data_IF_185114661264
#
_entry.id   IF_185114661264
#
_cell.length_a   1.000
_cell.length_b   1.000
_cell.length_c   1.000
_cell.angle_alpha   90.00
_cell.angle_beta   90.00
_cell.angle_gamma   90.00
#
_symmetry.space_group_name_H-M   'P 1'
#
loop_
_entity.id
_entity.type
_entity.pdbx_description
1 polymer ?
#
# COMPACT_ATOMS: atom_id res chain seq x y z
N UNK A 1 -16.56 -18.91 4.41
CA UNK A 1 -15.58 -18.40 4.74
C UNK A 1 -15.84 -17.96 6.50
N UNK A 2 -14.49 -17.22 7.06
CA UNK A 2 -14.88 -16.64 8.39
C UNK A 2 -15.39 -15.48 8.03
N UNK A 3 -15.81 -14.59 9.01
CA UNK A 3 -16.47 -13.40 8.86
C UNK A 3 -15.02 -12.01 8.67
N UNK A 4 -15.39 -12.09 7.30
CA UNK A 4 -14.36 -10.70 6.82
C UNK A 4 -14.57 -9.51 7.65
N UNK A 5 -13.69 -8.77 8.22
CA UNK A 5 -13.79 -7.61 8.56
C UNK A 5 -12.73 -6.47 7.87
N UNK A 6 -13.48 -5.39 7.77
CA UNK A 6 -12.94 -4.40 7.23
C UNK A 6 -12.52 -3.08 8.13
N UNK A 7 -11.42 -3.37 8.32
CA UNK A 7 -10.55 -1.63 9.07
C UNK A 7 -10.39 -0.78 7.87
N UNK A 8 -10.80 0.08 8.23
CA UNK A 8 -11.14 1.76 7.64
C UNK A 8 -10.15 2.72 8.43
N UNK A 9 -8.34 2.61 8.40
CA UNK A 9 -7.69 3.25 9.53
C UNK A 9 -7.39 5.04 8.94
N UNK A 10 -7.23 5.79 9.36
CA UNK A 10 -6.90 7.30 9.06
C UNK A 10 -7.55 8.25 9.72
N UNK A 11 -7.37 9.35 9.70
CA UNK A 11 -7.89 10.54 10.55
C UNK A 11 -8.72 11.26 9.42
N UNK A 12 -9.69 12.06 10.07
CA UNK A 12 -10.42 12.52 9.50
C UNK A 12 -11.74 11.81 7.67
N UNK A 13 -12.10 10.55 8.26
CA UNK A 13 -12.96 10.25 7.48
C UNK A 13 -13.85 10.97 7.10
N UNK A 14 -14.25 11.29 5.55
CA UNK A 14 -15.68 11.61 5.27
C UNK A 14 -16.80 11.38 6.12
N UNK A 15 -17.82 11.97 5.59
CA UNK A 15 -18.82 11.40 6.13
C UNK A 15 -19.65 10.33 5.47
N UNK A 16 -19.03 10.27 3.71
CA UNK A 16 -19.39 8.88 3.33
C UNK A 16 -18.80 7.67 3.95
N UNK A 17 -17.48 8.00 4.45
CA UNK A 17 -16.59 6.68 4.67
C UNK A 17 -17.04 6.68 6.28
N UNK A 18 -17.42 7.52 6.90
CA UNK A 18 -18.20 7.21 8.33
C UNK A 18 -19.09 6.20 8.36
N UNK A 19 -20.56 6.69 7.55
CA UNK A 19 -21.33 5.71 7.04
C UNK A 19 -21.48 4.25 6.63
N UNK A 20 -20.16 3.99 6.58
CA UNK A 20 -19.70 2.60 6.15
C UNK A 20 -19.88 1.49 7.41
N UNK A 21 -19.66 2.52 8.24
CA UNK A 21 -19.69 1.84 9.54
C UNK A 21 -20.99 0.78 10.11
N UNK A 22 -22.21 1.68 9.14
CA UNK A 22 -23.48 0.72 9.15
C UNK A 22 -23.86 -0.66 8.43
N UNK A 23 -22.82 -1.01 7.79
CA UNK A 23 -22.55 -1.91 7.14
C UNK A 23 -21.96 -2.87 8.25
N UNK A 24 -22.37 -4.13 7.94
CA UNK A 24 -21.86 -5.36 9.17
C UNK A 24 -20.29 -5.49 9.03
N UNK A 25 -19.83 -5.80 9.86
CA UNK A 25 -18.17 -5.97 9.77
C UNK A 25 -17.08 -5.16 9.24
N UNK A 26 -18.29 -3.36 9.40
CA UNK A 26 -16.59 -2.62 8.71
C UNK A 26 -16.43 -1.85 9.68
N UNK A 27 -15.41 -1.43 9.78
CA UNK A 27 -14.66 -0.90 11.28
C UNK A 27 -13.86 0.32 10.65
N UNK A 28 -14.64 1.65 11.13
CA UNK A 28 -14.20 2.76 10.42
C UNK A 28 -13.29 3.25 12.53
N UNK A 29 -11.96 3.40 12.66
CA UNK A 29 -11.15 4.32 13.42
C UNK A 29 -11.47 5.56 13.75
N UNK A 30 -11.51 6.00 12.36
CA UNK A 30 -10.23 7.24 12.98
C UNK A 30 -8.91 7.44 13.11
N UNK A 31 -8.36 8.77 13.69
CA UNK A 31 -7.15 8.69 14.18
C UNK A 31 -6.75 7.82 14.98
N UNK A 32 -5.56 6.99 15.18
CA UNK A 32 -4.88 5.76 15.78
C UNK A 32 -3.62 6.55 16.15
N UNK A 33 -3.23 5.92 17.06
CA UNK A 33 -1.35 6.59 17.48
C UNK A 33 -1.05 5.55 16.53
N UNK A 34 -0.83 4.59 15.93
CA UNK A 34 -0.27 3.43 15.35
C UNK A 34 -1.01 2.54 14.35
N UNK A 35 -0.20 2.43 13.35
CA UNK A 35 -1.59 1.84 11.78
C UNK A 35 -0.30 0.48 12.10
N UNK A 36 0.62 0.28 13.00
CA UNK A 36 0.90 -1.10 12.66
C UNK A 36 0.33 -2.51 13.60
N UNK A 37 -0.47 -2.36 14.72
CA UNK A 37 -1.25 -3.22 15.26
C UNK A 37 -2.22 -3.67 13.75
N UNK A 38 -3.15 -3.15 13.37
CA UNK A 38 -3.81 -2.97 12.22
C UNK A 38 -3.53 -3.95 11.28
N UNK A 39 -1.99 -3.17 10.41
CA UNK A 39 -1.83 -4.14 9.57
C UNK A 39 -0.97 -5.72 9.71
N UNK A 40 -0.19 -6.00 11.74
CA UNK A 40 0.00 -6.77 11.50
C UNK A 40 -1.01 -8.30 11.63
N UNK A 41 -2.51 -7.72 12.21
CA UNK A 41 -3.53 -8.48 12.01
C UNK A 41 -4.02 -8.92 10.54
N UNK A 42 -3.66 -7.81 9.52
CA UNK A 42 -4.80 -7.72 8.36
C UNK A 42 -4.00 -8.76 7.41
N UNK A 43 -4.71 -9.52 6.68
CA UNK A 43 -4.44 -10.24 5.56
C UNK A 43 -4.62 -9.75 4.34
N UNK A 44 -4.80 -9.14 4.11
CA UNK A 44 -4.49 -8.36 2.55
C UNK A 44 -5.16 -6.79 2.95
N UNK A 45 -3.88 -5.66 2.20
CA UNK A 45 -3.82 -3.97 2.26
C UNK A 45 -4.70 -4.27 0.89
N UNK A 46 -5.98 -2.68 1.30
CA UNK A 46 -6.60 -2.23 -0.21
C UNK A 46 -6.93 -1.13 -0.17
N UNK A 47 -7.24 -0.44 -1.47
CA UNK A 47 -6.17 0.56 -2.07
C UNK A 47 -7.43 1.09 -2.99
N UNK A 48 -8.79 1.33 -3.14
CA UNK A 48 -9.30 1.39 -3.88
C UNK A 48 -9.67 3.12 -4.38
N UNK A 49 -8.80 3.46 -4.70
CA UNK A 49 -8.73 4.57 -4.64
C UNK A 49 -8.63 5.56 -6.32
N UNK A 50 -9.81 6.21 -6.44
CA UNK A 50 -10.20 6.82 -7.58
C UNK A 50 -9.13 7.83 -8.25
N UNK A 51 -8.43 8.51 -7.06
CA UNK A 51 -7.48 9.73 -7.86
C UNK A 51 -6.72 9.24 -6.13
N UNK A 52 -5.37 9.25 -7.43
CA UNK A 52 -4.15 9.72 -6.20
C UNK A 52 -3.30 9.97 -7.06
N UNK A 53 -2.08 10.66 -5.97
CA UNK A 53 -0.49 12.10 -6.69
C UNK A 53 0.33 11.44 -5.70
N UNK A 54 1.21 10.91 -7.04
CA UNK A 54 2.67 10.47 -6.24
C UNK A 54 2.51 9.15 -5.40
N UNK A 55 3.81 9.02 -4.47
CA UNK A 55 3.67 7.98 -3.74
C UNK A 55 2.93 7.91 -2.62
N UNK A 56 1.87 6.28 -2.70
CA UNK A 56 1.27 6.31 -1.40
C UNK A 56 1.89 5.45 -0.38
N UNK A 57 2.73 6.20 0.73
CA UNK A 57 3.51 5.78 1.82
C UNK A 57 2.26 4.45 2.43
N UNK A 58 1.00 4.58 2.42
CA UNK A 58 -0.12 3.31 3.23
C UNK A 58 0.17 2.03 2.47
N UNK A 59 0.55 2.29 0.85
CA UNK A 59 0.86 1.21 0.30
C UNK A 59 2.09 0.57 0.78
N UNK A 60 2.59 1.06 0.84
CA UNK A 60 4.35 0.96 1.31
C UNK A 60 4.36 0.22 2.16
N UNK A 61 4.06 0.68 3.11
CA UNK A 61 3.74 0.77 5.38
C UNK A 61 3.19 -0.90 5.03
N UNK A 62 1.92 -0.81 3.85
CA UNK A 62 1.40 -2.40 4.34
C UNK A 62 2.12 -3.58 3.50
N UNK A 63 3.04 -3.00 2.17
CA UNK A 63 4.26 -4.18 1.44
C UNK A 63 5.08 -4.21 2.45
N UNK A 64 6.12 -3.48 3.39
CA UNK A 64 6.81 -3.72 4.22
C UNK A 64 6.67 -4.35 5.47
N UNK A 65 5.43 -4.59 6.06
CA UNK A 65 4.77 -5.80 6.43
C UNK A 65 3.93 -6.95 6.08
N UNK A 66 4.74 -7.24 5.18
CA UNK A 66 4.47 -8.55 4.26
C UNK A 66 3.26 -8.54 4.20
N UNK A 67 1.96 -7.46 3.54
CA UNK A 67 0.94 -7.59 2.44
C UNK A 67 0.87 -7.59 1.63
N UNK A 68 -0.15 -8.38 1.21
CA UNK A 68 -0.28 -8.34 -0.34
C UNK A 68 -1.51 -7.34 -0.47
N UNK A 69 -1.20 -6.18 -1.75
CA UNK A 69 -2.23 -5.14 -1.67
C UNK A 69 -2.89 -5.60 -2.94
N UNK A 70 -4.43 -4.78 -2.89
CA UNK A 70 -5.14 -5.28 -4.05
C UNK A 70 -5.38 -3.70 -4.50
N UNK A 71 -5.04 -2.53 -5.29
CA UNK A 71 -5.07 -1.67 -5.32
C UNK A 71 -5.72 -1.19 -6.88
N UNK A 72 -6.12 0.24 -7.00
CA UNK A 72 -6.74 0.78 -8.55
C UNK A 72 -5.57 0.94 -8.99
N UNK A 73 -5.38 1.22 -10.46
CA UNK A 73 -4.37 1.66 -11.32
C UNK A 73 -3.62 3.14 -10.48
N UNK A 74 -4.68 3.85 -9.91
CA UNK A 74 -4.10 5.08 -9.66
C UNK A 74 -3.63 5.05 -8.33
N UNK A 75 -3.69 4.51 -7.47
CA UNK A 75 -3.38 4.02 -6.20
C UNK A 75 -1.83 3.35 -6.21
N UNK A 76 -1.73 2.40 -7.34
CA UNK A 76 -0.28 2.02 -7.34
C UNK A 76 0.63 2.89 -8.19
N UNK A 77 0.11 3.58 -9.09
CA UNK A 77 1.09 4.15 -9.87
C UNK A 77 2.11 4.84 -9.47
N UNK A 78 1.94 5.73 -8.73
CA UNK A 78 3.30 6.09 -7.70
C UNK A 78 4.25 5.27 -7.12
N UNK A 79 4.07 3.77 -6.96
CA UNK A 79 4.47 2.65 -6.28
C UNK A 79 5.57 2.26 -7.50
N UNK A 80 4.98 2.20 -8.94
CA UNK A 80 6.11 1.63 -9.77
C UNK A 80 6.06 0.04 -9.36
N UNK A 81 5.00 -0.93 -8.86
CA UNK A 81 4.78 -1.90 -8.51
C UNK A 81 4.22 -2.82 -9.25
N UNK A 82 4.14 -4.08 -9.91
CA UNK A 82 3.89 -4.33 -10.74
C UNK A 82 3.17 -6.20 -10.08
N UNK A 83 2.11 -7.00 -10.77
CA UNK A 83 1.88 -7.75 -10.09
C UNK A 83 2.91 -8.79 -9.79
N UNK A 84 4.03 -8.92 -9.95
CA UNK A 84 5.24 -9.70 -9.80
C UNK A 84 5.40 -9.36 -8.39
N UNK A 85 5.45 -7.89 -7.88
CA UNK A 85 5.78 -7.69 -6.90
C UNK A 85 4.41 -7.82 -5.54
N UNK A 86 4.26 -8.86 -5.63
CA UNK A 86 3.12 -8.68 -4.63
C UNK A 86 1.40 -8.26 -4.44
N UNK A 87 1.91 -7.14 -5.76
CA UNK A 87 0.27 -6.35 -5.68
C UNK A 87 -0.75 -7.29 -6.91
N UNK A 88 -2.23 -6.85 -6.59
CA UNK A 88 -2.81 -7.13 -7.48
C UNK A 88 -3.90 -5.50 -7.74
N UNK A 89 -3.56 -5.40 -9.31
CA UNK A 89 -4.13 -4.25 -9.82
C UNK A 89 -5.36 -4.11 -10.65
N UNK A 90 -6.62 -3.77 -9.81
CA UNK A 90 -7.65 -4.04 -10.09
C UNK A 90 -8.31 -2.55 -10.90
N UNK A 91 -8.52 -2.89 -12.25
CA UNK A 91 -9.41 -1.89 -12.87
C UNK A 91 -10.70 -1.59 -12.50
N UNK A 92 -11.55 -2.55 -11.96
CA UNK A 92 -13.06 -2.35 -12.23
C UNK A 92 -13.44 -3.14 -11.11
N UNK A 93 -14.40 -2.48 -9.94
CA UNK A 93 -14.81 -3.33 -8.91
C UNK A 93 -15.37 -4.70 -8.99
N UNK A 94 -15.16 -5.29 -9.94
CA UNK A 94 -15.61 -6.59 -10.09
C UNK A 94 -14.03 -7.28 -10.03
N UNK A 95 -13.12 -6.80 -10.62
CA UNK A 95 -11.68 -7.65 -10.52
C UNK A 95 -11.40 -6.99 -8.97
N UNK A 96 -11.34 -5.99 -8.72
CA UNK A 96 -11.18 -5.69 -7.41
C UNK A 96 -11.65 -6.77 -6.08
N UNK A 97 -13.20 -7.03 -6.48
CA UNK A 97 -13.70 -8.30 -5.47
C UNK A 97 -13.10 -9.26 -5.63
N UNK A 98 -13.25 -9.91 -7.15
CA UNK A 98 -12.25 -11.28 -7.44
C UNK A 98 -10.74 -11.40 -7.13
N UNK A 99 -9.96 -10.35 -7.10
CA UNK A 99 -8.48 -10.50 -6.51
C UNK A 99 -8.69 -10.52 -5.16
N UNK A 100 -9.36 -9.54 -4.38
CA UNK A 100 -9.57 -9.82 -3.02
C UNK A 100 -9.67 -11.15 -2.49
N UNK A 101 -11.14 -11.57 -2.98
CA UNK A 101 -11.71 -12.81 -2.29
C UNK A 101 -10.21 -14.02 -2.25
N UNK A 102 -9.73 -14.21 -3.87
CA UNK A 102 -8.83 -15.11 -4.36
C UNK A 102 -7.31 -15.17 -2.91
N UNK A 103 -7.42 -13.47 -2.64
CA UNK A 103 -6.26 -13.74 -2.04
C UNK A 103 -6.96 -14.08 -0.76
N UNK A 104 -7.84 -13.89 0.10
CA UNK A 104 -8.44 -14.46 1.54
C UNK A 104 -8.41 -15.94 1.45
N UNK A 105 -8.57 -16.54 0.41
CA UNK A 105 -9.21 -17.86 0.21
C UNK A 105 -8.01 -18.77 0.25
N UNK A 106 -6.94 -18.06 -0.57
CA UNK A 106 -5.58 -18.69 -0.62
C UNK A 106 -4.49 -18.74 -0.06
N UNK A 107 -4.01 -19.03 0.96
CA UNK A 107 -3.04 -18.59 1.98
C UNK A 107 -2.25 -18.59 1.25
N UNK A 108 -1.26 -19.62 0.54
CA UNK A 108 -0.27 -20.04 -0.03
C UNK A 108 0.09 -18.85 -1.04
N UNK A 109 -1.03 -18.36 -2.04
CA UNK A 109 -0.81 -17.33 -2.63
C UNK A 109 -0.11 -16.40 -1.79
N UNK A 110 -1.37 -15.90 -1.01
CA UNK A 110 -1.28 -14.64 0.24
C UNK A 110 0.05 -14.84 0.53
N UNK A 111 0.26 -15.37 0.91
CA UNK A 111 1.87 -15.81 1.41
C UNK A 111 3.40 -15.34 0.30
N UNK A 112 2.80 -15.68 -0.32
CA UNK A 112 4.08 -15.30 -1.63
C UNK A 112 4.13 -13.94 -1.98
N UNK A 113 2.48 -13.27 -2.46
CA UNK A 113 2.39 -12.15 -2.35
C UNK A 113 2.85 -11.31 -1.14
N UNK A 114 3.15 -11.26 -0.27
CA UNK A 114 3.29 -10.48 0.68
C UNK A 114 5.00 -11.12 1.24
N UNK A 115 5.58 -11.81 0.74
CA UNK A 115 6.93 -11.84 0.76
C UNK A 115 7.18 -10.83 -0.76
N UNK A 116 6.90 -11.25 -1.93
CA UNK A 116 7.25 -9.92 -2.84
C UNK A 116 6.91 -8.73 -2.62
N UNK A 117 6.03 -8.45 -2.25
CA UNK A 117 5.09 -6.96 -1.81
C UNK A 117 6.86 -6.66 -0.93
N UNK A 118 7.11 -7.17 0.41
CA UNK A 118 8.61 -6.89 1.01
C UNK A 118 9.70 -6.58 0.67
N UNK A 119 10.12 -7.41 -0.16
CA UNK A 119 11.26 -7.73 -1.37
C UNK A 119 11.15 -6.28 -1.96
N UNK A 120 10.08 -6.09 -2.94
CA UNK A 120 9.73 -4.91 -3.75
C UNK A 120 10.17 -3.64 -2.80
N UNK A 121 10.21 -3.33 -1.82
CA UNK A 121 10.15 -2.08 -0.36
C UNK A 121 11.42 -2.46 0.02
N UNK A 122 12.20 -3.01 -0.28
CA UNK A 122 13.56 -3.28 0.58
C UNK A 122 14.20 -2.79 -0.90
N UNK A 123 13.96 -3.36 -2.11
CA UNK A 123 15.13 -3.46 -3.17
C UNK A 123 14.61 -1.74 -3.43
N UNK A 124 13.61 -0.83 -3.57
CA UNK A 124 13.19 0.13 -4.39
C UNK A 124 12.81 0.77 -3.50
N UNK A 125 12.84 1.21 -2.19
CA UNK A 125 11.90 1.92 -1.52
C UNK A 125 12.94 2.04 -0.11
N UNK A 126 14.55 2.11 -0.21
CA UNK A 126 14.98 2.26 1.11
C UNK A 126 15.68 4.20 0.58
N UNK A 127 15.54 4.93 2.45
CA UNK A 127 15.98 5.74 2.60
C UNK A 127 17.33 6.12 1.95
N UNK A 128 18.03 5.03 2.35
CA UNK A 128 19.58 5.22 2.30
C UNK A 128 20.06 5.12 1.19
N UNK A 129 19.56 4.90 -0.09
CA UNK A 129 19.95 4.54 -1.54
C UNK A 129 19.21 6.08 -2.39
N UNK A 130 18.12 6.76 -1.60
CA UNK A 130 17.93 7.54 -2.47
C UNK A 130 18.77 8.81 -1.79
N UNK A 131 18.93 8.85 -0.40
CA UNK A 131 19.58 9.99 0.43
C UNK A 131 21.08 9.93 -0.60
N UNK A 132 21.68 8.78 -0.81
CA UNK A 132 22.76 8.78 -1.56
C UNK A 132 22.57 9.21 -2.71
N UNK A 133 22.11 8.89 -3.90
CA UNK A 133 21.82 9.41 -4.65
C UNK A 133 21.77 10.93 -4.64
N UNK A 134 20.94 11.32 -3.82
CA UNK A 134 20.36 12.67 -3.89
C UNK A 134 21.81 13.48 -3.28
N UNK A 135 22.62 13.16 -2.59
CA UNK A 135 23.87 13.83 -1.96
C UNK A 135 25.17 13.77 -3.13
N UNK A 136 25.09 12.78 -4.16
CA UNK A 136 25.88 12.41 -5.23
C UNK A 136 26.04 13.44 -6.18
N UNK A 137 24.30 13.74 -6.48
CA UNK A 137 23.92 14.98 -7.59
C UNK A 137 24.09 16.50 -7.00
N UNK A 138 23.86 16.29 -5.44
CA UNK A 138 24.29 17.51 -4.89
C UNK A 138 26.08 18.09 -4.97
N UNK A 139 26.66 16.99 -4.68
CA UNK A 139 28.06 17.26 -5.02
C UNK A 139 28.55 17.68 -6.07
N UNK A 140 27.53 16.80 -7.38
CA UNK A 140 28.32 17.48 -8.68
C UNK A 140 27.93 18.39 -8.72
N UNK A 141 26.75 19.14 -8.46
CA UNK A 141 26.04 20.26 -8.94
C UNK A 141 27.11 21.84 -8.17
N UNK A 142 27.91 20.86 -7.10
CA UNK A 142 28.60 22.24 -6.47
C UNK A 142 29.92 22.41 -7.07
N UNK A 143 30.51 21.17 -7.33
CA UNK A 143 31.80 21.26 -7.97
C UNK A 143 31.64 21.78 -9.68
N UNK A 144 30.02 21.81 -10.40
CA UNK A 144 30.47 22.48 -11.12
C UNK A 144 30.11 23.98 -11.33
N UNK A 145 29.72 24.55 -10.33
CA UNK A 145 29.41 25.74 -9.96
C UNK A 145 30.61 26.36 -9.22
N UNK A 146 31.59 25.38 -8.70
CA UNK A 146 32.86 25.90 -8.44
C UNK A 146 33.82 26.13 -9.64
N UNK A 147 33.53 25.62 -10.47
CA UNK A 147 34.57 25.35 -11.55
C UNK A 147 33.75 26.79 -12.84
N UNK A 148 33.02 27.50 -12.96
CA UNK A 148 32.86 28.20 -13.87
C UNK A 148 32.86 29.71 -13.91
#
# INVERSE_FOLDING_TARGET
MPAVQLYIVGRNPTQQVRQLRRQPNVIVTGAVPDVRPYLVQAWVAVAPLRIARGVQNKILEAMAMELPVVGTPAALQGTWATTTDGVRIAESPHVFARDLVTLLEDHALRRQCGLQARRYVQEHHQWDEHNARLEALLRELVVAQATA
#
